data_IF_137312706474
#
_entry.id   IF_137312706474
#
_cell.length_a   1.000
_cell.length_b   1.000
_cell.length_c   1.000
_cell.angle_alpha   90.00
_cell.angle_beta   90.00
_cell.angle_gamma   90.00
#
_symmetry.space_group_name_H-M   'P 1'
#
loop_
_entity.id
_entity.type
_entity.pdbx_description
1 polymer ?
#
# COMPACT_ATOMS: atom_id res chain seq x y z
N UNK A 1 -11.01 19.05 -18.41
CA UNK A 1 -10.07 17.78 -18.97
C UNK A 1 -10.23 16.42 -18.09
N UNK A 2 -10.50 15.08 -18.90
CA UNK A 2 -10.93 14.08 -18.25
C UNK A 2 -9.93 13.59 -17.18
N UNK A 3 -10.02 12.67 -16.72
CA UNK A 3 -9.02 12.26 -15.08
C UNK A 3 -8.22 11.25 -15.39
N UNK A 4 -6.76 11.24 -15.46
CA UNK A 4 -6.21 10.14 -16.00
C UNK A 4 -5.99 8.95 -14.68
N UNK A 5 -6.52 7.64 -15.28
CA UNK A 5 -6.31 6.34 -14.55
C UNK A 5 -4.73 6.36 -13.84
N UNK A 6 -3.92 6.92 -13.94
CA UNK A 6 -2.99 6.77 -12.85
C UNK A 6 -2.93 7.73 -11.87
N UNK A 7 -4.03 8.94 -12.00
CA UNK A 7 -4.49 9.72 -10.50
C UNK A 7 -4.96 9.36 -9.52
N UNK A 8 -5.62 7.66 -10.22
CA UNK A 8 -6.28 6.64 -8.67
C UNK A 8 -4.99 5.81 -8.50
N UNK A 9 -4.29 5.13 -9.36
CA UNK A 9 -3.72 4.18 -9.17
C UNK A 9 -1.95 4.30 -8.62
N UNK A 10 -1.53 5.71 -8.39
CA UNK A 10 -0.26 6.16 -8.01
C UNK A 10 -0.69 6.47 -6.18
N UNK A 11 -1.94 7.01 -5.93
CA UNK A 11 -1.89 7.09 -4.17
C UNK A 11 -2.53 5.93 -3.65
N UNK A 12 -2.80 4.91 -5.04
CA UNK A 12 -3.34 3.39 -3.67
C UNK A 12 -1.66 2.56 -3.87
N UNK A 13 -1.05 2.83 -4.78
CA UNK A 13 0.31 2.35 -5.00
C UNK A 13 1.03 2.93 -3.73
N UNK A 14 1.02 4.40 -3.54
CA UNK A 14 1.48 4.84 -2.52
C UNK A 14 1.08 4.24 -1.05
N UNK A 15 -0.03 4.09 -1.06
CA UNK A 15 -0.60 3.86 0.55
C UNK A 15 -0.09 1.91 0.72
N UNK A 16 0.37 1.25 -0.13
CA UNK A 16 0.78 -0.02 -0.22
C UNK A 16 1.91 -0.01 0.19
N UNK A 17 2.46 1.19 -0.62
CA UNK A 17 4.43 2.02 0.14
C UNK A 17 4.74 1.64 1.56
N UNK A 18 3.49 2.83 1.84
CA UNK A 18 3.63 3.51 2.96
C UNK A 18 3.76 1.92 4.24
N UNK A 19 2.91 0.97 3.71
CA UNK A 19 3.04 -0.12 4.56
C UNK A 19 4.14 -1.28 3.93
N UNK A 20 4.65 -1.29 3.25
CA UNK A 20 5.47 -2.08 3.08
C UNK A 20 6.71 -1.41 3.63
N UNK A 21 6.79 -0.26 4.20
CA UNK A 21 8.17 0.92 4.72
C UNK A 21 8.32 0.12 6.20
N UNK A 22 7.63 -0.70 6.28
CA UNK A 22 8.02 -1.02 7.59
C UNK A 22 9.10 -1.94 7.78
N UNK A 23 9.32 -2.01 6.57
CA UNK A 23 10.74 -3.05 6.47
C UNK A 23 11.59 -1.84 6.59
N UNK A 24 11.49 -0.77 6.68
CA UNK A 24 12.60 0.26 6.99
C UNK A 24 13.35 0.20 8.48
N UNK A 25 13.04 -0.20 9.20
CA UNK A 25 12.90 -0.38 10.31
C UNK A 25 14.21 -0.42 10.80
N UNK A 26 14.84 0.30 11.48
CA UNK A 26 16.36 0.34 11.78
C UNK A 26 16.78 -0.44 13.26
N UNK A 27 16.78 -2.11 12.97
CA UNK A 27 16.81 -2.93 14.44
C UNK A 27 17.77 -2.90 15.14
N UNK A 28 19.05 -1.98 14.76
CA UNK A 28 20.18 -1.39 15.34
C UNK A 28 19.99 -0.74 16.40
N UNK A 29 18.62 -0.07 16.61
CA UNK A 29 18.04 1.33 17.17
C UNK A 29 17.74 0.51 18.62
N UNK A 30 17.21 -0.73 18.30
CA UNK A 30 16.19 -1.46 19.44
C UNK A 30 17.15 -1.17 21.05
N UNK A 31 18.31 -1.66 21.42
CA UNK A 31 19.06 -1.23 22.55
C UNK A 31 19.07 0.36 22.70
N UNK A 32 18.93 1.31 22.25
CA UNK A 32 18.91 2.40 22.11
C UNK A 32 17.49 3.57 23.08
N UNK A 33 16.25 2.88 22.75
CA UNK A 33 14.86 2.99 22.94
C UNK A 33 14.55 2.76 24.08
N UNK A 34 15.21 2.19 25.10
CA UNK A 34 15.12 1.59 26.27
C UNK A 34 14.80 3.13 27.01
N UNK A 35 14.97 4.59 26.60
CA UNK A 35 14.73 5.24 27.27
C UNK A 35 13.09 6.19 27.05
N UNK A 36 12.50 6.01 26.23
CA UNK A 36 11.77 7.04 25.48
C UNK A 36 10.19 6.34 26.07
N UNK A 37 9.51 7.45 26.24
CA UNK A 37 8.29 7.53 27.38
C UNK A 37 7.17 6.61 26.27
N UNK A 38 7.07 5.30 26.62
CA UNK A 38 6.08 4.77 25.82
C UNK A 38 5.13 4.88 26.46
N UNK A 39 4.64 5.70 25.23
CA UNK A 39 3.12 6.00 24.89
C UNK A 39 2.01 4.61 24.94
N UNK A 40 1.65 4.21 26.18
CA UNK A 40 0.68 2.86 25.41
C UNK A 40 0.03 3.67 24.49
N UNK A 41 0.39 3.25 23.22
CA UNK A 41 -0.57 3.13 21.85
C UNK A 41 -0.98 2.03 22.12
N UNK A 42 -2.28 1.86 21.36
CA UNK A 42 -3.03 0.54 21.57
C UNK A 42 -2.76 -0.56 20.10
N UNK A 43 -1.28 -1.18 20.30
CA UNK A 43 -0.66 -1.72 19.29
C UNK A 43 -1.90 -3.25 18.95
N UNK A 44 -2.65 -3.34 19.55
CA UNK A 44 -3.50 -3.97 18.94
C UNK A 44 -4.61 -3.64 18.08
N UNK A 45 -5.14 -2.66 18.02
CA UNK A 45 -5.80 -1.76 17.55
C UNK A 45 -5.27 -1.24 16.15
N UNK A 46 -3.73 -0.80 16.32
CA UNK A 46 -3.01 -0.29 15.01
C UNK A 46 -2.79 -1.54 14.38
N UNK A 47 -2.52 -2.41 14.49
CA UNK A 47 -2.57 -4.08 13.93
C UNK A 47 -3.46 -4.35 13.27
N UNK A 48 -4.64 -4.19 13.71
CA UNK A 48 -6.11 -4.87 13.12
C UNK A 48 -6.45 -3.59 11.98
N UNK A 49 -6.26 -2.01 12.41
CA UNK A 49 -6.81 -1.45 11.48
C UNK A 49 -6.02 -0.99 10.25
N UNK A 50 -4.22 -1.70 10.47
CA UNK A 50 -3.64 -2.34 9.30
C UNK A 50 -3.83 -2.88 8.20
N UNK A 51 -4.50 -4.65 8.93
CA UNK A 51 -4.60 -6.15 8.83
C UNK A 51 -6.12 -4.89 7.75
N UNK A 52 -7.28 -4.10 8.39
CA UNK A 52 -7.94 -3.73 7.28
C UNK A 52 -8.35 -2.90 6.13
N UNK A 53 -6.71 -1.72 6.54
CA UNK A 53 -6.19 -0.92 5.62
C UNK A 53 -5.62 -1.98 4.25
N UNK A 54 -4.91 -2.62 4.42
CA UNK A 54 -4.27 -4.05 3.46
C UNK A 54 -5.83 -4.64 2.53
N UNK A 55 -6.58 -4.95 3.53
CA UNK A 55 -7.49 -5.30 2.89
C UNK A 55 -8.45 -5.12 2.45
N UNK A 56 -8.73 -3.18 2.25
CA UNK A 56 -9.45 -2.39 1.37
C UNK A 56 -8.40 -2.12 0.63
N UNK A 57 -7.60 -1.90 0.71
CA UNK A 57 -6.57 -1.56 -1.05
C UNK A 57 -6.96 -3.06 -1.91
N UNK A 58 -6.65 -4.33 -1.19
CA UNK A 58 -6.73 -5.32 -2.04
C UNK A 58 -8.39 -4.95 -3.01
N UNK A 59 -9.23 -4.70 -1.98
CA UNK A 59 -10.52 -4.65 -2.71
C UNK A 59 -10.69 -3.50 -3.71
N UNK A 60 -10.25 -2.47 -3.72
CA UNK A 60 -9.91 -1.36 -4.98
C UNK A 60 -9.16 -1.88 -5.86
N UNK A 61 -7.93 -3.12 -5.57
CA UNK A 61 -6.87 -3.56 -6.68
C UNK A 61 -7.77 -4.37 -7.32
N UNK A 62 -8.61 -5.43 -6.28
CA UNK A 62 -9.31 -6.14 -7.51
C UNK A 62 -10.55 -5.27 -8.27
N UNK A 63 -11.20 -4.10 -7.98
CA UNK A 63 -11.74 -3.22 -8.74
C UNK A 63 -11.10 -2.98 -9.93
N UNK A 64 -10.49 -2.21 -10.03
CA UNK A 64 -9.43 -1.95 -10.78
C UNK A 64 -9.10 -3.22 -11.45
N UNK A 65 -8.61 -4.04 -11.14
CA UNK A 65 -8.56 -5.30 -12.45
C UNK A 65 -10.38 -6.09 -13.06
N UNK A 66 -11.48 -5.50 -12.41
CA UNK A 66 -12.92 -5.95 -12.83
C UNK A 66 -13.08 -4.96 -14.15
N UNK A 67 -12.57 -3.56 -13.94
CA UNK A 67 -12.59 -2.42 -14.75
C UNK A 67 -11.19 -2.38 -15.80
N UNK A 68 -10.74 -3.07 -16.94
CA UNK A 68 -9.41 -3.35 -17.76
C UNK A 68 -9.66 -2.20 -18.58
N UNK A 69 -10.63 -1.91 -18.74
CA UNK A 69 -11.21 -0.29 -20.12
C UNK A 69 -10.88 0.53 -19.54
N UNK A 70 -10.34 0.85 -18.02
CA UNK A 70 -10.52 1.97 -17.53
C UNK A 70 -9.24 1.90 -16.85
N UNK A 71 -8.72 0.70 -15.86
CA UNK A 71 -7.69 0.74 -15.54
C UNK A 71 -6.65 -0.24 -15.20
N UNK A 72 -6.62 -0.94 -17.15
CA UNK A 72 -5.81 -1.55 -17.16
C UNK A 72 -5.63 -1.93 -18.39
N UNK A 73 -5.57 -1.11 -19.25
CA UNK A 73 -5.43 -0.95 -21.18
C UNK A 73 -4.42 -0.89 -20.92
N UNK A 74 -3.33 -2.00 -22.15
CA UNK A 74 -2.14 -1.59 -22.32
C UNK A 74 -1.97 -0.41 -23.23
N UNK A 75 -2.41 1.30 -23.08
CA UNK A 75 -2.26 2.05 -24.09
C UNK A 75 -2.58 1.68 -25.30
N UNK A 76 -3.23 2.50 -25.61
CA UNK A 76 -3.38 3.01 -27.29
C UNK A 76 -2.55 3.78 -27.25
N UNK A 77 -1.80 3.63 -28.31
CA UNK A 77 -0.61 3.81 -28.46
C UNK A 77 0.10 4.62 -29.46
N UNK A 78 -1.33 5.61 -30.41
CA UNK A 78 -0.81 6.34 -31.44
C UNK A 78 -1.24 7.92 -31.35
N UNK A 79 -1.96 7.84 -30.36
CA UNK A 79 -2.45 9.70 -29.88
C UNK A 79 -3.17 10.32 -28.63
N UNK A 80 -2.62 9.24 -27.36
CA UNK A 80 -3.19 10.04 -26.29
C UNK A 80 -1.65 10.61 -25.68
N UNK A 81 -1.55 11.84 -25.56
CA UNK A 81 -0.65 12.78 -25.04
C UNK A 81 -0.25 11.81 -23.42
N UNK A 82 1.29 11.85 -23.69
CA UNK A 82 1.83 11.21 -22.62
C UNK A 82 1.93 12.22 -21.28
N UNK A 83 1.22 11.56 -20.38
CA UNK A 83 1.11 12.52 -18.66
C UNK A 83 2.18 11.76 -17.94
N UNK A 84 3.39 12.12 -17.55
CA UNK A 84 4.28 11.57 -16.61
C UNK A 84 4.87 10.04 -17.27
N UNK A 85 4.93 9.88 -18.86
CA UNK A 85 5.10 8.66 -19.14
C UNK A 85 4.33 7.67 -19.73
N UNK A 86 3.61 8.12 -19.12
CA UNK A 86 2.69 6.80 -19.10
C UNK A 86 1.36 6.75 -20.41
N UNK A 87 0.46 6.07 -21.24
CA UNK A 87 -0.62 5.85 -21.71
C UNK A 87 -1.80 5.75 -21.30
N UNK A 88 -1.94 6.43 -20.96
CA UNK A 88 -3.84 6.30 -20.35
C UNK A 88 -4.80 6.66 -21.03
N UNK A 89 -5.75 5.91 -21.22
CA UNK A 89 -7.03 5.78 -21.68
C UNK A 89 -7.93 7.24 -20.94
N UNK A 90 -8.64 8.10 -21.32
CA UNK A 90 -9.00 8.70 -20.52
C UNK A 90 -10.05 8.32 -20.21
N UNK A 91 -10.54 8.69 -19.03
CA UNK A 91 -12.37 8.39 -18.34
C UNK A 91 -13.11 8.79 -19.04
N UNK A 92 -13.69 8.03 -19.65
CA UNK A 92 -15.15 8.40 -20.07
C UNK A 92 -16.13 8.99 -19.29
N UNK A 93 -17.25 9.75 -19.54
CA UNK A 93 -18.30 10.13 -18.81
C UNK A 93 -18.46 8.88 -18.33
N UNK A 94 -19.40 7.92 -18.46
CA UNK A 94 -20.03 6.89 -18.02
C UNK A 94 -19.40 6.25 -16.85
N UNK A 95 -17.68 6.25 -16.90
CA UNK A 95 -16.87 5.62 -15.93
C UNK A 95 -16.69 6.46 -14.97
N UNK A 96 -17.35 8.13 -14.50
CA UNK A 96 -17.06 9.51 -13.58
C UNK A 96 -16.64 9.01 -12.43
N UNK A 97 -18.50 8.43 -12.33
CA UNK A 97 -18.60 8.19 -11.28
C UNK A 97 -17.84 7.06 -9.89
N UNK A 98 -17.74 5.72 -11.08
CA UNK A 98 -17.32 4.92 -10.52
C UNK A 98 -15.31 5.18 -10.03
N UNK A 99 -15.06 6.29 -10.87
CA UNK A 99 -13.31 6.71 -10.71
C UNK A 99 -13.52 7.57 -9.34
N UNK A 100 -14.32 8.65 -8.96
CA UNK A 100 -14.87 9.46 -8.12
C UNK A 100 -14.68 8.52 -6.54
N UNK A 101 -15.97 7.32 -6.88
CA UNK A 101 -15.69 6.57 -5.88
C UNK A 101 -14.42 6.02 -5.27
N UNK A 102 -13.72 5.36 -6.60
CA UNK A 102 -12.47 5.15 -6.06
C UNK A 102 -11.61 6.13 -5.67
N UNK A 103 -10.82 7.09 -5.89
CA UNK A 103 -10.37 7.88 -5.20
C UNK A 103 -11.04 8.56 -4.04
N UNK A 104 -12.17 8.47 -3.61
CA UNK A 104 -12.64 8.68 -2.08
C UNK A 104 -12.36 7.67 -1.15
N UNK A 105 -12.60 5.92 -1.96
CA UNK A 105 -11.87 5.29 -0.89
C UNK A 105 -10.90 4.81 -0.78
N UNK A 106 -9.70 5.53 -1.88
CA UNK A 106 -8.69 5.35 -1.84
C UNK A 106 -8.09 6.40 -0.82
N UNK A 107 -8.44 7.72 -0.98
CA UNK A 107 -7.71 8.79 0.14
C UNK A 107 -8.18 8.62 1.53
N UNK A 108 -9.43 7.96 1.99
CA UNK A 108 -9.54 7.13 2.94
C UNK A 108 -8.58 6.24 3.78
N UNK A 109 -7.93 5.25 2.66
CA UNK A 109 -6.93 4.32 2.80
C UNK A 109 -5.52 4.80 2.72
N UNK A 110 -5.49 5.93 2.03
CA UNK A 110 -3.77 6.48 2.10
C UNK A 110 -3.11 6.78 3.40
N UNK A 111 -4.23 7.77 4.35
CA UNK A 111 -3.76 8.49 5.38
C UNK A 111 -3.76 7.52 6.66
N UNK A 112 -4.18 6.48 6.44
CA UNK A 112 -4.95 5.58 7.45
C UNK A 112 -3.91 4.59 7.48
N UNK A 113 -3.68 3.99 6.46
CA UNK A 113 -2.36 3.00 5.86
C UNK A 113 -0.65 3.98 7.01
N UNK A 114 -0.82 4.88 6.26
CA UNK A 114 0.59 5.35 6.63
C UNK A 114 0.49 5.55 7.89
N UNK A 115 -0.21 6.09 8.75
CA UNK A 115 -0.57 6.21 10.62
C UNK A 115 -0.30 5.15 11.37
N UNK A 116 -1.31 3.88 10.63
CA UNK A 116 -1.05 2.84 10.98
C UNK A 116 -0.08 1.75 11.31
N UNK A 117 0.62 2.08 9.63
CA UNK A 117 2.43 1.79 9.71
C UNK A 117 3.20 2.43 10.55
N UNK A 118 3.34 3.73 10.73
CA UNK A 118 4.17 4.32 11.61
C UNK A 118 3.96 3.54 13.31
N UNK A 119 2.36 3.57 13.63
CA UNK A 119 2.21 3.39 15.05
C UNK A 119 2.68 2.02 15.38
N UNK A 120 2.50 0.75 14.20
CA UNK A 120 3.54 -0.29 14.06
C UNK A 120 4.53 -0.46 13.94
N UNK A 121 5.37 0.44 13.48
CA UNK A 121 6.74 0.41 13.41
C UNK A 121 7.40 0.88 14.90
N UNK A 122 6.16 1.85 15.52
CA UNK A 122 6.71 2.48 17.02
C UNK A 122 6.67 1.13 17.74
N UNK A 123 5.66 0.39 17.77
CA UNK A 123 5.29 -0.82 18.79
C UNK A 123 6.49 -1.72 18.24
N UNK A 124 7.20 -1.72 17.00
CA UNK A 124 8.69 -3.12 17.20
C UNK A 124 9.76 -2.41 17.61
N UNK A 125 9.45 -0.92 17.78
CA UNK A 125 11.19 -0.47 17.97
C UNK A 125 11.17 -0.38 19.97
N UNK A 126 9.89 -0.26 20.21
CA UNK A 126 9.84 -0.24 21.37
C UNK A 126 9.33 -1.72 22.33
N UNK A 127 8.98 -2.61 21.48
CA UNK A 127 9.76 -4.27 22.00
C UNK A 127 7.89 -4.87 22.06
N UNK A 128 7.36 -4.32 22.27
CA UNK A 128 5.73 -4.06 22.09
C UNK A 128 5.46 -5.68 21.08
N UNK A 129 5.78 -5.69 19.94
CA UNK A 129 5.79 -6.77 19.02
C UNK A 129 7.06 -7.64 18.37
N UNK A 130 7.33 -8.19 19.17
CA UNK A 130 8.58 -9.13 18.57
C UNK A 130 8.36 -9.79 17.01
N UNK A 131 9.19 -8.78 16.09
CA UNK A 131 8.69 -8.96 14.64
C UNK A 131 10.20 -10.00 14.56
N UNK A 132 9.30 -11.48 13.72
CA UNK A 132 10.66 -11.97 13.10
C UNK A 132 11.02 -11.59 12.04
N UNK A 133 12.79 -12.09 11.76
CA UNK A 133 13.28 -11.77 10.42
C UNK A 133 12.53 -11.62 9.19
N UNK A 134 12.54 -13.36 9.23
CA UNK A 134 11.41 -13.79 8.41
C UNK A 134 10.23 -12.76 7.40
N UNK A 135 9.20 -12.08 8.83
CA UNK A 135 8.33 -11.20 8.73
C UNK A 135 8.49 -9.59 7.46
N UNK A 136 10.06 -9.52 8.70
CA UNK A 136 10.42 -8.56 7.66
C UNK A 136 10.89 -8.09 6.77
N UNK A 137 11.66 -9.59 5.99
CA UNK A 137 12.12 -9.47 4.95
C UNK A 137 10.51 -9.51 3.83
N UNK A 138 10.00 -10.20 4.14
CA UNK A 138 8.57 -10.30 3.67
C UNK A 138 8.18 -8.58 3.00
N UNK A 139 8.05 -7.68 4.09
CA UNK A 139 7.83 -6.60 4.19
C UNK A 139 8.94 -5.71 3.21
N UNK A 140 10.15 -6.34 3.27
CA UNK A 140 10.90 -5.25 2.28
C UNK A 140 11.04 -6.00 0.98
N UNK A 141 10.47 -7.47 0.69
CA UNK A 141 10.48 -8.20 -0.45
C UNK A 141 9.40 -7.28 -1.65
N UNK A 142 7.87 -6.99 -0.84
CA UNK A 142 7.03 -5.88 -1.28
C UNK A 142 7.30 -4.40 -1.06
N UNK A 143 8.20 -4.33 -0.58
CA UNK A 143 8.79 -2.95 -0.97
C UNK A 143 9.56 -2.71 -2.26
N UNK A 144 10.33 -3.67 -2.53
CA UNK A 144 11.09 -3.62 -3.71
C UNK A 144 10.06 -4.07 -4.90
N UNK A 145 9.44 -4.92 -4.98
CA UNK A 145 8.22 -5.07 -5.90
C UNK A 145 7.62 -3.46 -6.41
N UNK A 146 7.85 -3.15 -5.34
CA UNK A 146 6.76 -1.74 -5.64
C UNK A 146 7.59 -0.75 -6.27
N UNK A 147 8.85 -0.93 -5.73
CA UNK A 147 10.29 0.04 -6.40
C UNK A 147 10.03 0.23 -7.84
N UNK A 148 10.02 -1.43 -8.18
CA UNK A 148 10.66 -1.77 -9.26
C UNK A 148 9.72 -1.46 -10.25
N UNK A 149 7.96 -1.24 -9.98
CA UNK A 149 7.37 -0.98 -10.48
C UNK A 149 7.52 0.77 -11.39
N UNK A 150 7.78 1.33 -10.38
CA UNK A 150 8.25 2.85 -10.44
C UNK A 150 9.33 2.94 -11.89
N UNK A 151 10.67 2.32 -10.94
CA UNK A 151 11.73 2.99 -11.75
C UNK A 151 11.36 2.15 -13.00
N UNK A 152 10.61 0.93 -13.44
CA UNK A 152 10.76 0.46 -15.05
C UNK A 152 9.48 1.33 -15.64
N UNK A 153 8.89 2.35 -15.15
CA UNK A 153 7.47 2.74 -15.58
C UNK A 153 6.63 1.77 -15.89
N UNK A 154 6.40 0.74 -15.41
CA UNK A 154 5.54 -0.66 -15.63
C UNK A 154 4.04 0.25 -16.11
N UNK A 155 3.79 -0.49 -17.08
CA UNK A 155 2.54 -0.48 -17.54
C UNK A 155 1.17 -0.68 -16.44
N UNK A 156 0.27 0.41 -16.85
CA UNK A 156 -1.06 0.18 -15.98
C UNK A 156 -1.47 -0.67 -15.53
N UNK A 157 -1.59 -1.64 -16.37
CA UNK A 157 -2.11 -3.60 -16.58
C UNK A 157 -0.71 -4.01 -15.16
N UNK A 158 -0.13 -4.01 -16.07
CA UNK A 158 1.53 -4.52 -15.00
C UNK A 158 1.39 -3.92 -13.64
N UNK A 159 1.40 -2.82 -13.29
CA UNK A 159 1.10 -2.21 -12.12
C UNK A 159 -0.19 -2.35 -11.06
N UNK A 160 -1.04 -2.39 -11.68
CA UNK A 160 -2.94 -2.65 -10.43
C UNK A 160 -2.63 -4.39 -10.51
N UNK A 161 -2.01 -5.31 -11.21
CA UNK A 161 -1.87 -6.64 -11.29
C UNK A 161 -0.79 -6.82 -10.44
N UNK A 162 0.03 -6.27 -9.77
CA UNK A 162 1.29 -6.24 -9.00
C UNK A 162 1.01 -5.97 -7.69
N UNK A 163 0.49 -4.64 -7.84
CA UNK A 163 -0.27 -4.12 -6.47
C UNK A 163 -0.98 -4.81 -6.17
N UNK A 164 -2.20 -5.45 -6.87
CA UNK A 164 -2.94 -6.34 -6.36
C UNK A 164 -2.60 -7.30 -5.37
N UNK A 165 -1.73 -8.14 -6.11
CA UNK A 165 -0.85 -9.48 -5.38
C UNK A 165 -0.39 -8.84 -4.04
N UNK A 166 0.46 -7.65 -4.25
CA UNK A 166 1.44 -7.03 -2.89
C UNK A 166 0.25 -6.75 -1.90
N UNK A 167 -0.85 -6.25 -2.26
CA UNK A 167 -2.05 -5.63 -1.40
C UNK A 167 -2.28 -7.69 -0.38
N UNK A 168 -2.48 -8.09 -1.33
CA UNK A 168 -2.61 -9.61 -0.52
C UNK A 168 -1.46 -10.13 0.33
N UNK A 169 -0.14 -10.37 -0.08
CA UNK A 169 0.51 -10.60 0.82
C UNK A 169 0.98 -9.67 2.05
N UNK A 170 0.98 -8.27 1.53
CA UNK A 170 0.81 -7.25 3.18
C UNK A 170 0.06 -8.01 3.72
N UNK A 171 -1.30 -8.36 3.84
CA UNK A 171 -2.27 -8.27 4.67
C UNK A 171 -2.03 -9.80 5.07
N UNK A 172 -1.52 -10.63 4.48
CA UNK A 172 -0.54 -12.42 5.48
C UNK A 172 0.33 -11.86 6.28
N UNK A 173 1.45 -10.86 5.82
CA UNK A 173 2.12 -10.35 6.57
C UNK A 173 1.70 -9.60 7.82
N UNK A 174 1.02 -8.95 7.76
CA UNK A 174 0.07 -7.75 9.04
C UNK A 174 -0.25 -8.93 10.10
N UNK A 175 -1.03 -9.80 9.36
CA UNK A 175 -1.44 -10.86 10.24
C UNK A 175 -0.43 -11.64 11.07
N UNK A 176 0.30 -12.30 10.25
CA UNK A 176 1.68 -12.95 10.96
C UNK A 176 2.05 -12.34 11.92
N UNK A 177 2.27 -11.55 11.73
CA UNK A 177 3.02 -9.67 12.67
C UNK A 177 2.50 -9.57 13.87
N UNK A 178 0.99 -9.77 14.02
CA UNK A 178 0.00 -10.03 14.85
C UNK A 178 -0.12 -11.15 15.92
N UNK A 179 0.44 -12.10 15.36
CA UNK A 179 1.02 -12.91 16.01
C UNK A 179 1.67 -13.21 17.48
N UNK A 180 3.02 -12.34 16.68
CA UNK A 180 4.09 -12.11 17.81
C UNK A 180 3.85 -10.28 18.32
N UNK A 181 2.21 -9.94 18.75
CA UNK A 181 2.67 -9.25 19.58
C UNK A 181 2.19 -9.52 21.01
N UNK A 182 3.06 -9.09 21.88
CA UNK A 182 3.09 -9.38 23.44
C UNK A 182 1.58 -9.26 24.10
N UNK A 183 1.40 -9.83 24.64
CA UNK A 183 -0.37 -10.09 25.01
C UNK A 183 0.37 -9.05 26.63
N UNK A 184 -0.54 -7.87 27.05
CA UNK A 184 -0.17 -6.92 27.93
C UNK A 184 -0.25 -7.84 29.28
#
# INVERSE_FOLDING_TARGET
MPPDPFAAVLPAIAALGAIASIAAINWSGQEKSASRTRTKRKTGSSLRELETCCMGLASIFQRFQAHPNVFAGEGGQASAPMKFGVHGRRIRADAQRLYLRLINDIASHLVLAAQNAFDVMTAIEDGDIDAPEEVFFGFGEQQERLNTLIQTRATLRTTVDTGADIAIRLTDLVRELRKHQKQP
#
